data_IF_786568167865
#
_entry.id   IF_786568167865
#
_cell.length_a   1.000
_cell.length_b   1.000
_cell.length_c   1.000
_cell.angle_alpha   90.00
_cell.angle_beta   90.00
_cell.angle_gamma   90.00
#
_symmetry.space_group_name_H-M   'P 1'
#
loop_
_entity.id
_entity.type
_entity.pdbx_description
1 polymer ?
#
# COMPACT_ATOMS: atom_id res chain seq x y z
N UNK A 1 31.88 -34.06 18.47
CA UNK A 1 30.80 -33.49 17.96
C UNK A 1 29.66 -33.22 18.89
N UNK A 2 29.37 -32.31 19.36
CA UNK A 2 27.81 -31.96 19.48
C UNK A 2 27.30 -30.48 18.96
N UNK A 3 26.23 -30.93 18.20
CA UNK A 3 25.62 -30.41 17.79
C UNK A 3 24.49 -29.67 18.31
N UNK A 4 24.58 -28.59 18.77
CA UNK A 4 23.80 -27.95 19.82
C UNK A 4 22.78 -27.54 18.63
N UNK A 5 21.28 -28.11 18.12
CA UNK A 5 20.04 -27.60 17.93
C UNK A 5 19.60 -26.58 18.75
N UNK A 6 19.89 -25.12 17.73
CA UNK A 6 19.63 -24.10 18.41
C UNK A 6 17.66 -24.26 17.48
N UNK A 7 16.80 -25.04 18.59
CA UNK A 7 15.68 -24.36 18.39
C UNK A 7 15.18 -23.29 18.03
N UNK A 8 14.28 -23.20 16.74
CA UNK A 8 13.88 -21.28 16.08
C UNK A 8 12.78 -21.00 17.48
N UNK A 9 13.87 -20.24 17.68
CA UNK A 9 12.79 -19.29 18.74
C UNK A 9 11.84 -18.58 18.25
N UNK A 10 10.52 -18.35 18.75
CA UNK A 10 10.11 -17.77 17.69
C UNK A 10 9.84 -16.44 18.00
N UNK A 11 10.28 -15.79 17.10
CA UNK A 11 10.68 -13.93 16.71
C UNK A 11 9.30 -13.32 17.30
N UNK A 12 9.57 -12.62 18.31
CA UNK A 12 9.03 -12.17 19.10
C UNK A 12 8.41 -10.92 18.57
N UNK A 13 7.55 -10.44 17.53
CA UNK A 13 7.20 -8.81 16.87
C UNK A 13 7.72 -7.90 17.87
N UNK A 14 9.00 -7.58 17.62
CA UNK A 14 9.54 -6.42 18.30
C UNK A 14 8.82 -5.09 18.00
N UNK A 15 8.16 -4.56 17.69
CA UNK A 15 7.26 -3.55 17.67
C UNK A 15 5.72 -3.71 17.34
N UNK A 16 4.91 -2.91 17.85
CA UNK A 16 3.30 -3.77 17.61
C UNK A 16 2.61 -2.29 16.77
N UNK A 17 3.56 -1.51 16.47
CA UNK A 17 2.55 -0.21 15.47
C UNK A 17 2.80 -0.32 13.90
N UNK A 18 3.91 -1.59 13.92
CA UNK A 18 4.02 -2.08 11.87
C UNK A 18 2.42 -2.68 11.95
N UNK A 19 1.67 -2.70 11.06
CA UNK A 19 1.04 -2.94 10.48
C UNK A 19 1.79 -3.60 8.95
N UNK A 20 1.92 -5.01 9.03
CA UNK A 20 2.31 -5.66 7.92
C UNK A 20 0.96 -6.56 6.74
N UNK A 21 0.78 -4.98 6.02
CA UNK A 21 -0.19 -5.16 5.14
C UNK A 21 -0.11 -6.17 3.84
N UNK A 22 -0.69 -7.41 3.85
CA UNK A 22 -0.46 -8.35 2.47
C UNK A 22 -1.54 -7.75 1.17
N UNK A 23 -0.94 -7.86 0.14
CA UNK A 23 -1.90 -7.34 -0.46
C UNK A 23 -2.34 -8.66 -1.77
N UNK A 24 -3.18 -9.46 -1.90
CA UNK A 24 -3.25 -10.22 -2.97
C UNK A 24 -4.43 -9.64 -3.92
N UNK A 25 -3.68 -9.07 -5.20
CA UNK A 25 -4.13 -8.59 -6.39
C UNK A 25 -4.68 -9.52 -7.58
N UNK A 26 -5.28 -9.47 -8.00
CA UNK A 26 -5.52 -10.84 -9.09
C UNK A 26 -5.80 -9.94 -10.25
N UNK A 27 -5.51 -9.34 -10.98
CA UNK A 27 -5.38 -8.99 -12.30
C UNK A 27 -5.68 -9.82 -13.50
N UNK A 28 -7.34 -9.70 -13.62
CA UNK A 28 -7.82 -10.89 -14.69
C UNK A 28 -7.38 -12.31 -14.43
N UNK A 29 -7.36 -13.38 -15.39
CA UNK A 29 -7.66 -14.43 -15.19
C UNK A 29 -6.02 -15.59 -15.13
N UNK A 30 -5.21 -14.34 -15.81
CA UNK A 30 -4.11 -14.83 -15.45
C UNK A 30 -2.44 -14.18 -14.01
N UNK A 31 -3.32 -13.25 -13.80
CA UNK A 31 -2.07 -12.17 -13.50
C UNK A 31 -2.68 -12.40 -11.70
N UNK A 32 -1.65 -12.58 -10.58
CA UNK A 32 -1.66 -12.49 -9.72
C UNK A 32 -0.20 -11.69 -8.85
N UNK A 33 -0.59 -10.29 -8.38
CA UNK A 33 0.45 -9.66 -7.69
C UNK A 33 0.09 -9.69 -6.24
N UNK A 34 1.24 -10.97 -5.50
CA UNK A 34 1.79 -10.29 -4.34
C UNK A 34 1.87 -9.41 -3.73
N UNK A 35 1.83 -8.37 -2.77
CA UNK A 35 2.62 -7.21 -2.17
C UNK A 35 2.80 -7.81 -0.64
N UNK A 36 3.31 -7.09 -0.14
CA UNK A 36 4.14 -7.19 1.07
C UNK A 36 4.44 -5.53 1.54
N UNK A 37 3.88 -4.78 2.23
CA UNK A 37 4.23 -3.38 2.38
C UNK A 37 4.20 -3.60 3.91
N UNK A 38 5.04 -2.86 4.56
CA UNK A 38 5.04 -2.46 5.87
C UNK A 38 4.39 -0.88 5.72
N UNK A 39 3.04 -0.81 6.30
CA UNK A 39 2.24 0.27 6.50
C UNK A 39 1.61 1.32 7.54
N UNK A 40 2.12 2.53 7.66
CA UNK A 40 1.58 3.40 8.75
C UNK A 40 -0.03 3.77 8.51
N UNK A 41 -1.06 3.87 9.82
CA UNK A 41 -1.81 3.98 9.71
C UNK A 41 -2.29 5.53 8.98
N UNK A 42 -0.91 6.64 9.37
CA UNK A 42 -0.67 7.96 9.07
C UNK A 42 -0.49 7.90 7.38
N UNK A 43 0.24 7.39 7.12
CA UNK A 43 0.92 7.15 5.45
C UNK A 43 -0.24 6.63 5.05
N UNK A 44 -1.56 6.27 4.89
CA UNK A 44 -2.68 5.52 4.57
C UNK A 44 -3.74 7.05 4.25
N UNK A 45 -3.66 7.25 5.37
CA UNK A 45 -5.02 8.34 5.40
C UNK A 45 -3.85 9.63 4.68
N UNK A 46 -2.74 9.91 4.33
CA UNK A 46 -1.90 10.80 3.98
C UNK A 46 -2.27 10.80 2.37
N UNK A 47 -1.67 9.34 2.30
CA UNK A 47 -1.61 9.08 0.23
C UNK A 47 -2.73 9.25 0.18
N UNK A 48 -4.22 8.97 0.62
CA UNK A 48 -5.45 9.14 0.01
C UNK A 48 -5.76 10.60 0.22
N UNK A 49 -5.96 11.59 0.81
CA UNK A 49 -5.69 12.65 0.68
C UNK A 49 -5.21 13.34 -0.28
N UNK A 50 -3.69 12.81 -0.46
CA UNK A 50 -2.85 13.49 -1.51
C UNK A 50 -3.31 12.81 -2.98
N UNK A 51 -3.81 11.61 -3.21
CA UNK A 51 -4.54 11.35 -4.37
C UNK A 51 -5.98 12.06 -4.69
N UNK A 52 -6.60 12.30 -3.89
CA UNK A 52 -7.76 13.04 -3.82
C UNK A 52 -7.96 14.47 -4.41
N UNK A 53 -6.85 15.44 -3.61
CA UNK A 53 -6.55 16.22 -4.18
C UNK A 53 -5.71 16.50 -5.46
N UNK A 54 -4.70 15.57 -6.16
CA UNK A 54 -4.55 15.57 -6.95
C UNK A 54 -5.73 15.30 -8.31
N UNK A 55 -6.26 14.57 -7.66
CA UNK A 55 -7.44 13.99 -8.89
C UNK A 55 -8.39 15.13 -8.85
N UNK A 56 -8.81 15.59 -7.78
CA UNK A 56 -9.67 16.73 -7.88
C UNK A 56 -9.40 18.10 -8.82
N UNK A 57 -7.58 18.69 -8.50
CA UNK A 57 -7.14 19.41 -9.30
C UNK A 57 -6.94 18.81 -10.99
N UNK A 58 -6.40 17.69 -11.36
CA UNK A 58 -7.04 17.30 -12.32
C UNK A 58 -8.21 17.26 -13.28
N UNK A 59 -9.36 16.29 -12.44
CA UNK A 59 -10.65 17.08 -12.68
C UNK A 59 -11.11 18.42 -13.53
N UNK A 60 -10.79 19.30 -12.53
CA UNK A 60 -10.69 20.75 -12.57
C UNK A 60 -10.60 21.19 -14.08
N UNK A 61 -8.64 20.90 -14.34
CA UNK A 61 -8.13 21.09 -15.11
C UNK A 61 -9.04 21.11 -16.18
N UNK A 62 -9.08 19.28 -16.76
CA UNK A 62 -10.09 18.98 -17.36
C UNK A 62 -11.41 20.03 -17.91
N UNK A 63 -11.88 20.02 -16.71
CA UNK A 63 -13.38 20.13 -17.07
C UNK A 63 -13.13 22.10 -17.53
N UNK A 64 -12.09 22.94 -16.98
CA UNK A 64 -11.91 24.31 -17.38
C UNK A 64 -11.77 24.19 -19.29
N UNK A 65 -10.63 23.29 -19.71
CA UNK A 65 -10.45 23.14 -20.56
C UNK A 65 -11.79 22.77 -21.64
N UNK A 66 -12.50 21.98 -21.54
CA UNK A 66 -13.69 21.37 -22.09
C UNK A 66 -14.18 22.52 -22.30
N UNK A 67 -14.99 23.37 -21.06
CA UNK A 67 -15.42 24.48 -21.27
C UNK A 67 -15.41 26.08 -22.58
N UNK A 68 -13.66 25.66 -22.41
CA UNK A 68 -12.93 26.87 -23.35
C UNK A 68 -12.90 26.56 -24.54
N UNK A 69 -13.81 25.29 -24.81
CA UNK A 69 -14.03 24.98 -26.69
C UNK A 69 -15.05 24.29 -27.25
N UNK A 70 -16.20 24.83 -25.66
CA UNK A 70 -17.14 25.27 -25.95
C UNK A 70 -18.10 26.89 -26.64
#
# INVERSE_FOLDING_TARGET
MSVVQEEPSPEIPSHPEEIKSVFDLRVGKHITLQGSARITPAGVISTGLAVAAMTLALGYLVSSIRRRRY
#
